data_IF_689992155573
#
_entry.id   IF_689992155573
#
_cell.length_a   1.000
_cell.length_b   1.000
_cell.length_c   1.000
_cell.angle_alpha   90.00
_cell.angle_beta   90.00
_cell.angle_gamma   90.00
#
_symmetry.space_group_name_H-M   'P 1'
#
loop_
_entity.id
_entity.type
_entity.pdbx_description
1 polymer ?
#
# COMPACT_ATOMS: atom_id res chain seq x y z
N UNK A 1 -22.86 -8.79 -3.66
CA UNK A 1 -22.19 -9.36 -4.71
C UNK A 1 -20.89 -8.17 -4.55
N UNK A 2 -20.10 -8.44 -5.64
CA UNK A 2 -18.70 -7.82 -5.65
C UNK A 2 -18.48 -7.11 -6.92
N UNK A 3 -17.50 -5.65 -6.69
CA UNK A 3 -17.30 -4.86 -7.57
C UNK A 3 -15.85 -5.23 -7.51
N UNK A 4 -15.00 -5.04 -8.85
CA UNK A 4 -13.95 -5.00 -8.52
C UNK A 4 -13.10 -4.00 -9.68
N UNK A 5 -12.14 -3.35 -9.08
CA UNK A 5 -12.25 -2.07 -9.76
C UNK A 5 -10.64 -1.66 -9.68
N UNK A 6 -9.74 -1.75 -10.96
CA UNK A 6 -8.24 -1.55 -11.87
C UNK A 6 -7.95 -0.03 -12.06
N UNK A 7 -7.05 0.16 -11.48
CA UNK A 7 -6.44 1.58 -12.32
C UNK A 7 -5.13 1.42 -12.73
N UNK A 8 -5.09 2.18 -14.45
CA UNK A 8 -3.91 2.13 -14.81
C UNK A 8 -3.69 3.32 -16.03
N UNK A 9 -2.36 3.89 -16.14
CA UNK A 9 -1.84 4.93 -16.89
C UNK A 9 -1.24 4.60 -18.58
N UNK A 10 -1.32 5.00 -19.02
CA UNK A 10 -0.65 4.84 -20.50
C UNK A 10 -0.41 6.90 -21.31
N UNK A 11 0.71 7.04 -21.76
CA UNK A 11 0.56 8.21 -21.92
C UNK A 11 -0.44 8.52 -22.92
N UNK A 12 -0.58 9.90 -22.98
CA UNK A 12 -1.82 10.04 -23.33
C UNK A 12 -2.19 9.94 -25.12
N UNK A 13 -0.42 9.86 -25.91
CA UNK A 13 -0.55 9.34 -27.56
C UNK A 13 -0.97 7.74 -27.65
N UNK A 14 -1.31 7.08 -26.28
CA UNK A 14 -1.43 5.93 -26.77
C UNK A 14 -3.09 5.78 -26.25
N UNK A 15 -3.34 6.66 -25.80
CA UNK A 15 -4.80 6.58 -25.21
C UNK A 15 -6.09 5.58 -25.90
N UNK A 16 -5.72 5.86 -27.29
CA UNK A 16 -6.91 5.61 -28.37
C UNK A 16 -6.89 3.94 -28.75
N UNK A 17 -5.15 3.85 -28.47
CA UNK A 17 -5.07 2.68 -29.05
C UNK A 17 -5.55 1.18 -27.91
N UNK A 18 -4.42 2.13 -26.67
CA UNK A 18 -5.21 1.44 -25.23
C UNK A 18 -6.80 1.18 -25.03
N UNK A 19 -7.47 2.37 -24.97
CA UNK A 19 -9.31 2.14 -24.72
C UNK A 19 -10.16 0.89 -25.83
N UNK A 20 -9.08 0.83 -27.00
CA UNK A 20 -9.66 -0.12 -27.83
C UNK A 20 -9.28 -1.71 -26.85
N UNK A 21 -7.91 -1.93 -27.00
CA UNK A 21 -7.82 -3.04 -26.30
C UNK A 21 -7.66 -3.38 -25.25
N UNK A 22 -8.50 -2.32 -24.30
CA UNK A 22 -8.64 -2.31 -22.84
C UNK A 22 -10.36 -2.92 -22.79
N UNK A 23 -11.10 -2.20 -23.89
CA UNK A 23 -12.58 -2.85 -24.18
C UNK A 23 -12.14 -4.48 -24.51
N UNK A 24 -11.16 -4.77 -25.24
CA UNK A 24 -11.79 -5.95 -25.65
C UNK A 24 -11.27 -6.83 -24.56
N UNK A 25 -9.97 -6.87 -23.94
CA UNK A 25 -9.42 -7.99 -22.91
C UNK A 25 -10.03 -7.54 -21.76
N UNK A 26 -10.07 -6.22 -21.30
CA UNK A 26 -10.98 -5.89 -19.96
C UNK A 26 -12.57 -5.99 -19.98
N UNK A 27 -13.10 -5.39 -20.81
CA UNK A 27 -14.62 -5.19 -20.81
C UNK A 27 -14.96 -6.42 -21.33
N UNK A 28 -14.51 -6.93 -22.09
CA UNK A 28 -15.60 -8.20 -23.10
C UNK A 28 -15.47 -9.53 -22.85
N UNK A 29 -14.14 -9.83 -21.84
CA UNK A 29 -13.46 -10.97 -21.41
C UNK A 29 -14.45 -11.08 -20.29
N UNK A 30 -14.31 -9.88 -19.17
CA UNK A 30 -15.07 -10.25 -18.09
C UNK A 30 -16.70 -10.47 -17.92
N UNK A 31 -17.36 -9.76 -19.31
CA UNK A 31 -18.67 -9.77 -19.12
C UNK A 31 -19.21 -11.46 -19.91
N UNK A 32 -18.13 -11.75 -20.21
CA UNK A 32 -18.31 -13.77 -21.39
C UNK A 32 -17.90 -14.44 -19.87
N UNK A 33 -17.80 -14.33 -18.74
CA UNK A 33 -17.30 -15.13 -17.61
C UNK A 33 -19.06 -15.18 -17.16
N UNK A 34 -18.99 -16.38 -16.76
CA UNK A 34 -20.57 -16.56 -15.58
C UNK A 34 -20.43 -15.89 -14.07
N UNK A 35 -21.88 -14.92 -13.91
CA UNK A 35 -21.60 -14.53 -12.89
C UNK A 35 -20.96 -13.14 -12.86
N UNK A 36 -20.45 -12.78 -13.77
CA UNK A 36 -20.29 -11.16 -14.35
C UNK A 36 -21.63 -10.80 -14.35
N UNK A 37 -21.66 -9.32 -13.82
CA UNK A 37 -23.17 -8.60 -13.66
C UNK A 37 -22.63 -6.95 -14.44
N UNK A 38 -21.72 -6.92 -14.65
CA UNK A 38 -21.52 -5.61 -15.31
C UNK A 38 -19.94 -4.99 -15.53
N UNK A 39 -19.26 -4.81 -16.77
CA UNK A 39 -18.15 -4.47 -16.44
C UNK A 39 -18.16 -2.48 -17.04
N UNK A 40 -17.25 -1.78 -16.64
CA UNK A 40 -17.43 -0.24 -16.92
C UNK A 40 -16.15 -0.04 -16.74
N UNK A 41 -15.83 0.87 -17.87
CA UNK A 41 -14.92 1.68 -18.27
C UNK A 41 -14.85 3.11 -18.33
N UNK A 42 -14.10 3.66 -17.13
CA UNK A 42 -13.88 5.02 -17.16
C UNK A 42 -12.79 5.92 -17.53
N UNK A 43 -12.36 6.59 -18.50
CA UNK A 43 -11.31 7.21 -18.91
C UNK A 43 -11.02 8.99 -18.37
N UNK A 44 -10.03 8.96 -17.75
CA UNK A 44 -9.63 10.61 -17.55
C UNK A 44 -8.35 10.60 -18.00
N UNK A 45 -8.34 12.00 -18.64
CA UNK A 45 -7.09 12.65 -19.17
C UNK A 45 -6.41 14.06 -18.54
N UNK A 46 -5.40 13.49 -17.73
CA UNK A 46 -4.76 14.04 -16.69
C UNK A 46 -2.66 14.77 -17.15
N UNK A 47 -3.15 15.62 -17.46
CA UNK A 47 -1.25 16.47 -18.57
C UNK A 47 -1.03 15.07 -19.45
N UNK A 48 0.43 14.68 -19.01
CA UNK A 48 0.68 13.79 -20.09
C UNK A 48 0.38 12.65 -20.52
N UNK A 49 -1.44 11.90 -19.43
CA UNK A 49 -1.51 10.38 -19.23
C UNK A 49 -2.78 10.30 -19.29
N UNK A 50 -3.51 9.30 -19.76
CA UNK A 50 -4.41 8.47 -19.70
C UNK A 50 -4.80 7.89 -18.93
N UNK A 51 -5.72 7.76 -17.92
CA UNK A 51 -6.26 7.10 -16.58
C UNK A 51 -7.06 6.28 -16.93
N UNK A 52 -7.08 4.99 -16.67
CA UNK A 52 -8.11 3.91 -17.20
C UNK A 52 -8.49 3.16 -16.32
N UNK A 53 -10.05 3.46 -15.61
CA UNK A 53 -10.81 2.56 -14.31
C UNK A 53 -11.84 1.75 -15.19
N UNK A 54 -11.10 0.14 -14.81
CA UNK A 54 -11.86 -0.66 -15.54
C UNK A 54 -12.59 -0.99 -13.53
N UNK A 55 -13.83 -0.84 -13.70
CA UNK A 55 -15.37 -1.88 -12.34
C UNK A 55 -15.57 -2.49 -12.98
N UNK A 56 -15.37 -4.38 -12.61
CA UNK A 56 -16.01 -5.12 -13.07
C UNK A 56 -17.47 -5.36 -11.81
N UNK A 57 -18.23 -5.73 -12.00
CA UNK A 57 -19.27 -6.57 -11.16
C UNK A 57 -19.64 -8.17 -10.91
N UNK A 58 -20.15 -8.43 -10.04
CA UNK A 58 -19.82 -9.92 -9.81
C UNK A 58 -20.67 -10.71 -8.45
N UNK A 59 -21.75 -11.31 -9.15
CA UNK A 59 -22.60 -11.89 -7.89
C UNK A 59 -22.01 -12.50 -7.03
N UNK A 60 -20.72 -13.19 -6.99
CA UNK A 60 -20.19 -13.99 -5.82
C UNK A 60 -18.40 -13.64 -5.98
N UNK A 61 -17.77 -13.95 -4.63
CA UNK A 61 -16.05 -13.97 -4.98
C UNK A 61 -15.55 -15.16 -5.76
N UNK A 62 -16.15 -16.38 -5.92
CA UNK A 62 -15.78 -17.39 -7.12
C UNK A 62 -15.89 -16.94 -8.03
N UNK A 63 -17.02 -16.30 -8.70
CA UNK A 63 -16.95 -15.85 -10.04
C UNK A 63 -15.73 -14.77 -10.24
N UNK A 64 -15.68 -14.15 -9.39
CA UNK A 64 -14.79 -12.69 -9.38
C UNK A 64 -13.27 -13.34 -9.94
N UNK A 65 -13.24 -14.46 -8.82
CA UNK A 65 -11.78 -15.32 -8.84
C UNK A 65 -11.51 -16.24 -10.09
N UNK A 66 -12.82 -16.73 -10.80
CA UNK A 66 -12.41 -17.17 -12.01
C UNK A 66 -11.68 -16.39 -13.53
N UNK A 67 -12.07 -14.96 -13.14
CA UNK A 67 -11.83 -14.00 -13.86
C UNK A 67 -10.00 -13.71 -13.63
N UNK A 68 -10.58 -13.38 -12.59
CA UNK A 68 -9.27 -12.59 -11.96
C UNK A 68 -7.85 -13.15 -11.62
N UNK A 69 -8.14 -14.96 -11.35
CA UNK A 69 -7.22 -15.82 -10.89
C UNK A 69 -7.32 -15.92 -8.91
N UNK A 70 -6.94 -16.96 -8.22
CA UNK A 70 -6.19 -17.16 -7.14
C UNK A 70 -6.14 -15.74 -6.25
N UNK A 71 -5.57 -14.78 -7.02
CA UNK A 71 -4.78 -13.45 -5.92
C UNK A 71 -5.98 -12.19 -6.85
N UNK A 72 -6.98 -12.58 -6.64
CA UNK A 72 -8.21 -10.96 -7.02
C UNK A 72 -7.66 -9.63 -6.97
N UNK A 73 -7.06 -9.61 -5.96
CA UNK A 73 -6.32 -8.25 -5.45
C UNK A 73 -4.96 -7.37 -5.92
N UNK A 74 -4.67 -8.77 -7.30
CA UNK A 74 -3.58 -8.22 -8.40
C UNK A 74 -3.88 -8.25 -9.58
N UNK A 75 -3.65 -7.02 -10.13
CA UNK A 75 -3.98 -6.79 -11.59
C UNK A 75 -4.09 -8.08 -12.26
N UNK A 76 -4.66 -8.13 -13.61
CA UNK A 76 -4.66 -9.20 -14.75
C UNK A 76 -3.59 -8.40 -15.77
N UNK A 77 -2.83 -9.23 -16.08
CA UNK A 77 -1.49 -8.60 -16.91
C UNK A 77 -2.00 -9.11 -18.25
N UNK A 78 -1.75 -8.42 -19.56
CA UNK A 78 -1.14 -9.07 -20.32
C UNK A 78 0.20 -8.95 -21.20
N UNK A 79 0.74 -9.46 -22.07
CA UNK A 79 2.43 -9.01 -22.65
C UNK A 79 2.11 -8.45 -23.02
N UNK A 80 1.17 -7.78 -24.03
CA UNK A 80 0.94 -6.43 -24.84
C UNK A 80 0.85 -5.22 -24.17
N UNK A 81 0.75 -5.56 -23.13
CA UNK A 81 0.15 -4.38 -22.24
C UNK A 81 1.67 -3.18 -21.97
N UNK A 82 2.76 -4.15 -22.25
CA UNK A 82 3.70 -3.10 -22.29
C UNK A 82 3.92 -1.92 -23.43
N UNK A 83 3.55 -2.48 -24.76
CA UNK A 83 3.13 -2.24 -26.02
C UNK A 83 2.60 -0.50 -25.77
N UNK A 84 2.01 -0.69 -24.64
CA UNK A 84 1.38 0.86 -24.51
C UNK A 84 1.78 1.74 -23.77
N UNK A 85 2.80 0.81 -23.40
CA UNK A 85 3.72 1.95 -21.89
C UNK A 85 2.58 1.68 -21.02
N UNK A 86 2.12 0.84 -20.48
CA UNK A 86 0.72 0.87 -19.51
C UNK A 86 1.48 0.89 -18.47
N UNK A 87 1.46 1.60 -17.33
CA UNK A 87 1.61 1.67 -15.73
C UNK A 87 0.53 1.49 -15.47
N UNK A 88 0.18 0.23 -15.11
CA UNK A 88 -0.59 -0.40 -13.90
C UNK A 88 -0.72 -0.29 -12.42
N UNK A 89 -1.86 -0.12 -11.93
CA UNK A 89 -1.55 -0.09 -10.50
C UNK A 89 -1.61 -1.52 -9.86
N UNK A 90 -0.68 -1.55 -9.16
CA UNK A 90 -0.22 -3.18 -7.94
C UNK A 90 -1.43 -3.45 -7.75
N UNK A 91 -2.59 -2.97 -7.42
CA UNK A 91 -3.30 -2.96 -6.01
C UNK A 91 -4.49 -3.05 -6.63
N UNK A 92 -5.94 -3.88 -6.39
CA UNK A 92 -6.99 -3.76 -7.69
C UNK A 92 -8.58 -4.05 -6.18
N UNK A 93 -9.36 -2.77 -5.92
CA UNK A 93 -10.05 -2.89 -5.09
C UNK A 93 -11.16 -3.42 -4.91
N UNK A 94 -11.38 -4.22 -4.43
CA UNK A 94 -12.79 -5.25 -4.16
C UNK A 94 -13.60 -4.89 -3.27
N UNK A 95 -14.66 -4.62 -3.58
CA UNK A 95 -15.88 -4.15 -2.16
C UNK A 95 -17.30 -5.17 -2.63
N UNK A 96 -17.72 -5.29 -1.21
CA UNK A 96 -19.30 -5.83 -1.45
C UNK A 96 -20.00 -4.43 -1.63
N UNK A 97 -21.05 -4.62 -2.04
CA UNK A 97 -21.83 -3.70 -3.33
C UNK A 97 -23.31 -4.46 -3.04
N UNK A 98 -23.90 -2.93 -2.91
CA UNK A 98 -25.48 -3.61 -3.11
C UNK A 98 -26.44 -3.46 -4.11
N UNK A 99 -25.12 -3.28 -5.55
CA UNK A 99 -26.00 -3.25 -6.68
C UNK A 99 -25.22 -3.21 -8.10
N UNK A 100 -25.58 -3.53 -9.13
CA UNK A 100 -24.41 -3.94 -10.32
C UNK A 100 -24.82 -2.39 -11.22
N UNK A 101 -25.07 -0.89 -10.89
CA UNK A 101 -24.79 0.11 -11.51
C UNK A 101 -24.12 0.68 -11.95
N UNK A 102 -23.61 1.13 -13.23
CA UNK A 102 -22.37 1.85 -13.34
C UNK A 102 -21.92 2.90 -12.38
N UNK A 103 -20.57 2.48 -11.77
CA UNK A 103 -20.30 3.38 -10.76
C UNK A 103 -19.42 4.71 -11.13
N UNK A 104 -19.38 5.15 -12.66
CA UNK A 104 -19.07 5.80 -13.12
C UNK A 104 -20.11 6.74 -14.12
N UNK A 105 -21.68 6.66 -13.73
CA UNK A 105 -22.89 7.42 -14.53
C UNK A 105 -22.65 8.79 -13.90
N UNK A 106 -22.54 9.74 -14.47
CA UNK A 106 -23.80 11.15 -13.48
C UNK A 106 -24.66 10.33 -12.60
N UNK A 107 -25.10 10.71 -11.84
CA UNK A 107 -26.37 10.88 -10.94
C UNK A 107 -26.87 11.11 -11.57
N UNK A 108 -27.81 11.25 -12.39
CA UNK A 108 -29.01 12.09 -13.19
C UNK A 108 -30.31 11.85 -12.18
N UNK A 109 -30.54 12.61 -11.69
CA UNK A 109 -32.04 13.60 -11.20
C UNK A 109 -33.21 12.20 -10.84
N UNK A 110 -33.00 11.71 -9.45
CA UNK A 110 -34.23 11.57 -9.04
C UNK A 110 -35.40 12.50 -8.33
N UNK A 111 -36.24 12.56 -9.49
CA UNK A 111 -36.85 13.78 -9.56
C UNK A 111 -38.59 13.23 -8.63
N UNK A 112 -38.21 13.63 -7.49
CA UNK A 112 -39.79 13.50 -7.11
C UNK A 112 -40.51 12.25 -6.20
N UNK A 113 -40.20 11.90 -5.24
CA UNK A 113 -41.39 12.71 -4.06
C UNK A 113 -40.99 12.11 -2.48
N UNK A 114 -41.93 12.64 -1.98
CA UNK A 114 -41.43 12.92 -0.67
C UNK A 114 -42.08 11.62 0.18
N UNK A 115 -41.29 10.50 0.32
CA UNK A 115 -41.83 10.09 1.98
C UNK A 115 -40.58 9.95 2.88
N UNK A 116 -41.18 10.73 3.93
CA UNK A 116 -40.45 10.79 5.13
C UNK A 116 -40.19 8.94 5.46
N UNK A 117 -38.64 8.59 5.51
CA UNK A 117 -38.68 7.39 6.44
C UNK A 117 -37.35 7.62 7.48
N UNK A 118 -38.23 7.52 8.33
CA UNK A 118 -37.39 7.46 10.05
C UNK A 118 -35.66 6.96 9.98
N UNK A 119 -35.20 7.23 10.84
CA UNK A 119 -33.92 6.46 10.70
C UNK A 119 -33.32 5.85 10.95
N UNK A 120 -33.04 4.98 9.64
CA UNK A 120 -32.71 3.30 10.63
C UNK A 120 -30.68 3.85 10.91
N UNK A 121 -30.50 3.71 12.23
CA UNK A 121 -29.34 3.60 12.81
C UNK A 121 -28.53 2.78 12.07
N UNK A 122 -27.90 2.33 11.07
CA UNK A 122 -26.63 1.84 10.46
C UNK A 122 -25.44 2.83 10.89
N UNK A 123 -24.76 2.37 12.33
CA UNK A 123 -23.06 2.75 12.15
C UNK A 123 -22.42 2.46 10.54
N UNK A 124 -22.48 3.59 9.68
CA UNK A 124 -21.56 3.62 9.23
C UNK A 124 -20.64 4.38 9.71
N UNK A 125 -19.03 3.92 10.26
CA UNK A 125 -18.23 4.28 10.96
C UNK A 125 -17.28 5.32 10.36
N UNK A 126 -17.87 6.28 10.00
CA UNK A 126 -17.05 7.54 9.01
C UNK A 126 -15.58 7.08 9.32
N UNK A 127 -14.96 6.52 8.51
CA UNK A 127 -13.27 6.50 8.15
C UNK A 127 -12.66 7.64 8.21
N UNK A 128 -12.39 8.19 9.13
CA UNK A 128 -11.61 9.01 9.75
C UNK A 128 -9.93 8.95 9.25
N UNK A 129 -9.67 9.68 7.99
CA UNK A 129 -8.31 9.77 7.73
C UNK A 129 -7.22 9.88 8.79
N UNK A 130 -6.55 8.85 8.27
CA UNK A 130 -5.00 8.39 9.53
C UNK A 130 -4.55 9.65 9.31
N UNK A 131 -3.77 10.41 10.32
CA UNK A 131 -2.60 10.99 10.50
C UNK A 131 -1.33 10.93 10.58
N UNK A 132 -0.47 11.66 10.37
CA UNK A 132 1.20 11.58 10.61
C UNK A 132 1.75 12.61 11.05
N UNK A 133 2.39 12.14 12.01
CA UNK A 133 3.27 13.02 12.59
C UNK A 133 4.62 12.73 13.02
N UNK A 134 5.62 13.65 12.32
CA UNK A 134 7.21 13.32 12.03
C UNK A 134 8.10 14.39 13.24
N UNK A 135 8.93 13.89 13.50
CA UNK A 135 9.91 14.48 14.36
C UNK A 135 10.98 13.80 14.89
N UNK A 136 12.64 13.87 15.70
CA UNK A 136 13.12 13.35 15.70
C UNK A 136 13.17 12.43 16.76
N UNK A 137 14.49 12.58 17.62
CA UNK A 137 14.66 11.25 18.77
C UNK A 137 13.53 11.59 19.57
N UNK A 138 13.09 12.78 19.89
CA UNK A 138 12.15 12.77 20.75
C UNK A 138 10.65 12.28 20.46
N UNK A 139 10.57 11.48 19.34
CA UNK A 139 9.51 10.81 19.07
C UNK A 139 9.96 8.84 19.79
N UNK A 140 10.88 8.70 19.90
CA UNK A 140 11.32 7.59 20.38
C UNK A 140 10.35 6.70 21.12
N UNK A 141 9.96 7.24 22.44
CA UNK A 141 9.01 6.88 23.12
C UNK A 141 7.58 5.98 23.02
N UNK A 142 7.26 7.23 21.82
CA UNK A 142 6.11 6.97 21.36
C UNK A 142 6.07 5.70 20.48
N UNK A 143 6.80 5.20 19.65
CA UNK A 143 6.65 3.70 19.05
C UNK A 143 7.56 3.05 20.10
N UNK A 144 7.39 2.68 20.76
CA UNK A 144 7.93 1.52 21.77
C UNK A 144 6.89 0.34 21.62
N UNK A 145 6.53 0.39 22.09
CA UNK A 145 4.96 -0.96 21.92
C UNK A 145 4.95 -1.24 20.48
N UNK A 146 5.06 -0.43 19.09
CA UNK A 146 4.92 -0.65 17.79
C UNK A 146 6.02 -1.66 17.33
N UNK A 147 7.14 -1.01 17.98
CA UNK A 147 8.43 -1.75 17.68
C UNK A 147 8.81 -3.21 18.52
N UNK A 148 8.24 -3.08 20.16
CA UNK A 148 7.93 -4.29 20.32
C UNK A 148 7.12 -5.40 19.62
N UNK A 149 5.85 -4.67 18.83
CA UNK A 149 5.50 -5.86 17.84
C UNK A 149 5.89 -6.26 16.93
N UNK A 150 7.11 -5.51 16.37
CA UNK A 150 8.04 -5.83 15.14
C UNK A 150 8.82 -6.69 15.83
N UNK A 151 9.61 -6.73 16.50
CA UNK A 151 10.70 -7.46 17.72
C UNK A 151 10.02 -9.01 17.59
N UNK A 152 8.89 -8.98 18.19
CA UNK A 152 7.94 -10.36 18.02
C UNK A 152 8.09 -11.28 16.78
N UNK A 153 7.35 -9.82 15.91
CA UNK A 153 7.27 -10.76 14.46
C UNK A 153 8.27 -11.16 13.83
N UNK A 154 9.97 -10.28 13.95
CA UNK A 154 10.81 -11.08 13.73
C UNK A 154 11.44 -11.87 14.07
N UNK A 155 11.31 -11.87 15.62
CA UNK A 155 11.53 -13.40 16.06
C UNK A 155 10.77 -14.53 15.81
N UNK A 156 9.27 -14.61 15.98
CA UNK A 156 8.73 -15.53 15.32
C UNK A 156 8.94 -16.07 13.69
N UNK A 157 9.36 -15.06 12.84
CA UNK A 157 9.55 -15.50 11.55
C UNK A 157 11.47 -15.91 11.62
N UNK A 158 12.12 -16.03 12.60
CA UNK A 158 13.38 -15.74 12.53
C UNK A 158 14.12 -17.63 12.48
N UNK A 159 14.87 -17.94 11.74
CA UNK A 159 15.16 -19.15 11.43
C UNK A 159 16.22 -19.72 12.40
N UNK A 160 17.03 -18.69 12.52
CA UNK A 160 18.96 -19.09 13.39
C UNK A 160 18.83 -17.64 14.40
N UNK A 161 18.33 -17.05 14.76
CA UNK A 161 18.59 -15.75 15.10
C UNK A 161 17.51 -15.56 16.09
N UNK A 162 16.27 -16.64 16.65
CA UNK A 162 15.67 -16.02 17.35
C UNK A 162 15.85 -15.96 18.69
N UNK A 163 16.72 -16.14 19.52
CA UNK A 163 17.16 -15.65 20.85
C UNK A 163 17.79 -14.37 20.69
N UNK A 164 18.19 -13.94 19.65
CA UNK A 164 18.51 -12.02 19.44
C UNK A 164 17.55 -11.34 19.78
N UNK A 165 16.45 -11.65 18.69
CA UNK A 165 15.12 -10.99 19.19
C UNK A 165 14.48 -10.88 20.79
N UNK A 166 14.52 -12.32 20.92
CA UNK A 166 14.34 -12.21 22.46
C UNK A 166 15.16 -11.66 23.39
N UNK A 167 16.71 -11.32 23.28
CA UNK A 167 17.07 -10.20 24.57
C UNK A 167 17.26 -9.13 23.67
N UNK A 168 16.50 -8.73 22.59
CA UNK A 168 17.00 -7.43 22.07
C UNK A 168 15.68 -6.87 22.60
N UNK A 169 15.91 -5.90 23.23
CA UNK A 169 15.02 -4.88 24.53
C UNK A 169 14.94 -3.76 23.17
N UNK A 170 13.80 -3.47 23.67
CA UNK A 170 12.99 -1.83 23.17
C UNK A 170 14.75 -0.48 23.90
N UNK A 171 14.79 -0.66 25.07
CA UNK A 171 15.61 0.17 25.48
C UNK A 171 16.93 0.11 25.18
N UNK A 172 17.94 -0.91 24.37
CA UNK A 172 18.83 -1.44 23.74
C UNK A 172 18.66 -0.56 22.08
N UNK A 173 17.81 -0.99 21.48
CA UNK A 173 17.41 -0.46 20.04
C UNK A 173 17.54 0.82 20.25
N UNK A 174 16.85 1.93 21.37
CA UNK A 174 16.90 3.34 21.48
C UNK A 174 17.84 3.66 21.50
N UNK A 175 18.83 3.24 22.43
CA UNK A 175 20.35 3.40 22.56
C UNK A 175 21.31 3.34 21.55
N UNK A 176 20.55 2.33 20.73
CA UNK A 176 21.76 2.16 19.21
C UNK A 176 21.10 3.12 18.23
N UNK A 177 20.16 3.70 17.86
CA UNK A 177 19.48 4.64 17.13
C UNK A 177 19.73 5.87 17.65
N UNK A 178 19.82 6.54 18.95
CA UNK A 178 20.74 7.39 19.58
C UNK A 178 22.22 7.87 19.21
N UNK A 179 22.49 6.92 19.33
CA UNK A 179 23.65 6.38 18.88
C UNK A 179 24.54 6.53 17.35
N UNK A 180 23.66 6.37 16.29
CA UNK A 180 23.66 6.36 15.25
C UNK A 180 23.21 8.48 15.32
N UNK A 181 21.98 8.35 15.41
CA UNK A 181 21.47 9.96 15.30
C UNK A 181 23.30 10.64 15.53
N UNK A 182 23.81 10.58 16.27
CA UNK A 182 24.82 11.21 16.11
C UNK A 182 25.77 11.64 15.00
N UNK A 183 25.52 10.59 14.16
CA UNK A 183 26.86 11.05 13.19
C UNK A 183 25.86 10.85 11.96
N UNK A 184 24.69 11.70 12.06
CA UNK A 184 23.51 12.48 10.68
C UNK A 184 22.67 12.80 11.20
N UNK A 185 21.46 12.41 10.90
CA UNK A 185 19.52 12.99 10.99
C UNK A 185 18.85 11.74 10.87
N UNK A 186 18.39 11.72 12.14
CA UNK A 186 17.18 11.32 12.56
C UNK A 186 15.99 11.42 12.01
N UNK A 187 15.01 10.45 11.49
CA UNK A 187 13.44 11.12 11.16
C UNK A 187 13.04 10.09 11.82
N UNK A 188 11.78 10.13 12.53
CA UNK A 188 10.78 9.38 13.29
C UNK A 188 9.19 10.12 12.66
N UNK A 189 8.96 9.24 11.55
CA UNK A 189 7.34 9.08 11.88
C UNK A 189 6.89 8.54 11.98
N UNK A 190 5.49 8.72 12.27
CA UNK A 190 3.95 7.95 13.44
C UNK A 190 3.00 8.46 12.71
N UNK A 191 1.79 7.32 12.48
CA UNK A 191 0.49 6.95 11.36
C UNK A 191 -0.20 7.11 12.85
N UNK A 192 -1.07 7.55 12.87
CA UNK A 192 -1.75 8.49 14.35
C UNK A 192 -3.51 7.64 13.62
N UNK A 193 -3.78 6.63 14.76
CA UNK A 193 -5.60 6.82 14.67
C UNK A 193 -6.62 7.94 15.47
N UNK A 194 -6.81 8.78 15.14
CA UNK A 194 -7.64 10.01 15.19
C UNK A 194 -8.66 9.72 15.99
N UNK A 195 -9.64 8.54 16.11
CA UNK A 195 -10.17 7.90 16.53
C UNK A 195 -9.93 7.44 17.91
N UNK A 196 -8.98 7.09 18.16
CA UNK A 196 -8.62 5.87 18.77
C UNK A 196 -7.05 6.58 19.96
N UNK A 197 -6.96 7.71 19.42
CA UNK A 197 -5.42 7.89 19.54
C UNK A 197 -4.42 7.45 19.64
N UNK A 198 -4.28 6.06 18.64
CA UNK A 198 -3.29 5.40 18.87
C UNK A 198 -1.86 5.73 17.76
N UNK A 199 -0.90 5.16 18.41
CA UNK A 199 -0.06 5.03 17.17
C UNK A 199 0.19 3.55 16.52
N UNK A 200 -0.14 3.67 15.24
CA UNK A 200 -0.81 2.65 14.21
C UNK A 200 0.17 2.11 13.20
N UNK A 201 1.31 2.64 13.05
CA UNK A 201 2.24 2.91 12.18
C UNK A 201 3.76 3.40 12.82
N UNK A 202 4.68 3.32 12.27
CA UNK A 202 5.65 4.21 12.37
C UNK A 202 6.77 3.61 11.48
N UNK A 203 8.35 4.70 11.11
CA UNK A 203 9.00 4.42 10.45
C UNK A 203 9.95 5.37 10.97
N UNK A 204 11.14 5.16 10.74
CA UNK A 204 12.27 5.58 11.06
C UNK A 204 13.65 5.43 10.02
N UNK A 205 13.77 6.64 9.74
CA UNK A 205 14.91 7.15 8.75
C UNK A 205 16.19 7.92 8.75
N UNK A 206 16.87 7.65 8.33
CA UNK A 206 18.09 8.09 8.97
C UNK A 206 19.28 8.32 7.75
N UNK A 207 19.67 9.41 7.98
CA UNK A 207 20.49 10.23 6.96
C UNK A 207 22.05 10.54 7.62
N UNK A 208 23.13 10.25 6.88
CA UNK A 208 24.61 10.31 7.61
C UNK A 208 24.98 11.53 7.33
N UNK A 209 25.83 12.10 7.91
CA UNK A 209 27.03 12.94 7.40
C UNK A 209 27.53 12.40 5.77
N UNK A 210 27.52 11.14 5.79
CA UNK A 210 28.36 11.06 4.32
C UNK A 210 27.36 11.47 3.39
N UNK A 211 25.86 11.25 3.18
CA UNK A 211 24.84 11.20 2.58
C UNK A 211 24.50 10.02 2.28
N UNK A 212 25.21 8.86 2.98
CA UNK A 212 24.38 7.17 3.05
C UNK A 212 22.97 7.60 3.71
N UNK A 213 22.04 6.96 3.35
CA UNK A 213 20.36 7.06 3.86
C UNK A 213 19.92 5.55 4.14
N UNK A 214 19.51 5.13 5.67
CA UNK A 214 18.82 3.62 5.80
C UNK A 214 17.44 3.92 6.44
N UNK A 215 16.66 3.26 5.60
CA UNK A 215 15.27 3.01 6.26
C UNK A 215 15.81 2.10 8.02
N UNK A 216 16.01 2.18 9.08
CA UNK A 216 16.42 1.84 10.05
C UNK A 216 14.80 0.90 10.88
N UNK A 217 13.91 0.92 10.32
CA UNK A 217 12.96 0.47 10.95
C UNK A 217 11.09 0.69 10.38
N UNK A 218 10.84 0.27 9.94
CA UNK A 218 8.93 0.12 9.31
C UNK A 218 8.46 -0.87 9.85
N UNK A 219 6.98 -0.05 10.89
CA UNK A 219 6.32 -1.18 11.38
C UNK A 219 4.57 -0.63 11.19
N UNK A 220 3.78 -1.30 10.58
CA UNK A 220 2.18 -1.06 10.26
C UNK A 220 1.73 -2.10 11.58
N UNK A 221 0.77 -2.00 12.67
CA UNK A 221 -0.04 -2.82 13.37
C UNK A 221 -0.46 -3.38 12.35
N UNK A 222 -1.38 -5.21 12.60
CA UNK A 222 -2.08 -5.98 11.69
C UNK A 222 -3.43 -5.70 11.39
N UNK A 223 -3.97 -5.07 11.76
CA UNK A 223 -5.48 -4.66 11.86
C UNK A 223 -5.38 -3.25 11.10
N UNK A 224 -3.70 -2.49 10.87
CA UNK A 224 -3.93 -0.88 9.73
C UNK A 224 -3.09 -1.80 8.17
N UNK A 225 -3.01 -2.65 8.45
CA UNK A 225 -2.38 -3.17 6.85
C UNK A 225 -3.23 -3.32 5.62
N UNK A 226 -2.54 -3.28 4.24
CA UNK A 226 -4.03 -3.01 2.89
C UNK A 226 -4.50 -1.84 3.45
N UNK A 227 -3.78 -0.54 4.21
CA UNK A 227 -4.79 0.62 3.97
C UNK A 227 -3.58 1.83 3.39
N UNK A 228 -2.67 0.90 2.85
CA UNK A 228 -1.47 2.21 2.46
C UNK A 228 -1.02 3.02 3.31
N UNK A 229 -0.65 2.74 4.59
CA UNK A 229 -0.27 3.61 5.58
C UNK A 229 1.52 3.22 5.45
N UNK A 230 1.78 2.06 5.24
CA UNK A 230 3.43 1.53 4.62
C UNK A 230 3.96 2.45 3.61
N UNK A 231 3.28 2.22 2.70
CA UNK A 231 3.55 3.10 1.28
C UNK A 231 3.55 4.48 1.68
N UNK A 232 2.43 5.35 2.98
CA UNK A 232 2.56 7.06 2.72
C UNK A 232 4.09 7.05 3.81
N UNK A 233 4.16 6.05 4.74
CA UNK A 233 5.39 6.24 5.67
C UNK A 233 6.85 5.89 4.75
N UNK A 234 6.65 4.94 3.96
CA UNK A 234 8.01 5.04 3.18
C UNK A 234 8.36 6.34 1.92
N UNK A 235 7.16 6.57 1.96
CA UNK A 235 7.42 7.51 0.48
C UNK A 235 7.91 8.69 0.96
N UNK A 236 7.52 9.55 2.30
CA UNK A 236 7.42 10.47 2.87
C UNK A 236 9.07 10.56 3.41
N UNK A 237 9.47 9.00 3.80
CA UNK A 237 11.01 8.70 4.18
C UNK A 237 11.90 9.11 2.82
N UNK A 238 11.52 8.30 1.58
CA UNK A 238 12.37 8.80 0.52
C UNK A 238 12.71 10.31 0.18
N UNK A 239 11.35 10.62 -0.10
CA UNK A 239 11.05 12.35 0.13
C UNK A 239 11.96 12.75 0.74
N UNK A 240 11.78 12.64 2.11
CA UNK A 240 13.00 13.19 3.11
C UNK A 240 14.30 13.33 2.69
N UNK A 241 14.62 11.92 2.69
CA UNK A 241 16.30 11.51 2.27
C UNK A 241 16.44 12.29 0.87
N UNK A 242 15.75 12.46 -0.09
CA UNK A 242 15.93 12.77 -1.14
C UNK A 242 15.95 14.89 -1.35
N UNK A 243 15.34 15.02 -0.09
CA UNK A 243 15.67 17.11 -0.21
C UNK A 243 17.02 17.17 0.90
N UNK A 244 17.46 16.39 1.27
CA UNK A 244 18.60 16.02 2.27
C UNK A 244 20.24 15.58 1.21
N UNK A 245 19.72 15.02 -0.11
CA UNK A 245 20.49 15.09 -1.25
C UNK A 245 20.94 13.83 -0.92
N UNK A 246 20.78 12.88 -0.45
CA UNK A 246 21.33 11.50 -0.19
C UNK A 246 21.94 10.79 -1.16
N UNK A 247 22.62 9.94 -1.24
CA UNK A 247 23.17 9.95 -2.68
C UNK A 247 23.07 7.89 -2.47
N UNK A 248 22.73 7.84 -1.42
CA UNK A 248 22.13 5.42 -1.57
C UNK A 248 21.17 5.94 -0.67
N UNK A 249 20.30 5.15 -0.84
CA UNK A 249 19.15 4.73 0.07
C UNK A 249 19.39 2.65 0.07
N UNK A 250 19.05 2.79 1.40
CA UNK A 250 19.54 1.64 2.18
C UNK A 250 18.49 0.66 2.60
N UNK A 251 17.74 -0.15 2.80
CA UNK A 251 16.74 -1.23 3.99
C UNK A 251 17.22 -2.35 4.05
N UNK A 252 17.46 -3.34 5.46
CA UNK A 252 17.37 -4.40 5.90
C UNK A 252 16.60 -5.01 6.04
N UNK A 253 16.39 -6.13 5.00
CA UNK A 253 15.30 -6.96 6.00
C UNK A 253 15.73 -8.56 6.48
N UNK A 254 14.98 -9.07 7.62
CA UNK A 254 15.16 -9.96 8.00
C UNK A 254 14.89 -11.45 7.69
N UNK A 255 16.10 -11.93 7.54
CA UNK A 255 15.53 -13.42 6.76
C UNK A 255 14.22 -13.87 7.54
N UNK A 256 13.81 -14.93 6.83
CA UNK A 256 12.57 -15.24 7.15
C UNK A 256 11.26 -14.23 6.89
N UNK A 257 11.75 -12.80 6.50
CA UNK A 257 10.39 -11.85 6.25
C UNK A 257 10.80 -11.21 4.73
N UNK A 258 10.98 -12.53 3.55
CA UNK A 258 11.23 -12.08 2.18
C UNK A 258 9.71 -11.78 1.36
N UNK A 259 8.87 -11.73 2.32
CA UNK A 259 7.67 -11.00 1.42
C UNK A 259 7.45 -9.81 1.51
N UNK A 260 8.48 -8.93 1.90
CA UNK A 260 8.86 -7.57 2.44
C UNK A 260 9.48 -7.01 1.24
N UNK A 261 9.91 -8.01 0.24
CA UNK A 261 10.98 -7.64 -1.20
C UNK A 261 9.87 -7.21 -2.12
N UNK A 262 8.94 -7.47 -2.23
CA UNK A 262 8.20 -6.79 -3.05
C UNK A 262 6.84 -5.58 -2.78
N UNK A 263 7.45 -5.29 -1.48
CA UNK A 263 6.90 -3.82 -1.26
C UNK A 263 7.49 -3.31 -1.54
N UNK A 264 8.80 -3.08 -0.89
CA UNK A 264 10.23 -2.55 -0.90
C UNK A 264 10.85 -2.43 -2.43
N UNK A 265 10.26 -3.39 -3.51
CA UNK A 265 10.69 -3.30 -5.09
C UNK A 265 9.63 -2.30 -5.51
N UNK A 266 8.76 -1.88 -5.54
CA UNK A 266 7.87 -0.88 -5.98
C UNK A 266 8.17 0.42 -5.70
N UNK A 267 9.48 0.81 -4.89
CA UNK A 267 10.47 1.70 -4.37
C UNK A 267 11.27 1.89 -5.07
N UNK A 268 11.66 0.75 -5.43
CA UNK A 268 12.93 0.59 -6.82
C UNK A 268 14.23 0.13 -5.29
N UNK A 269 13.87 -0.05 -4.70
CA UNK A 269 15.02 -1.02 -3.51
C UNK A 269 15.20 -2.81 -3.93
N UNK A 270 16.17 -2.82 -4.32
CA UNK A 270 16.27 -4.05 -4.46
C UNK A 270 17.25 -4.70 -3.85
N UNK A 271 17.43 -6.31 -4.32
CA UNK A 271 18.52 -6.87 -3.30
C UNK A 271 20.39 -6.99 -3.52
N UNK A 272 20.94 -6.20 -3.07
CA UNK A 272 22.27 -5.83 -3.29
C UNK A 272 23.40 -6.47 -2.66
N UNK A 273 23.07 -7.38 -1.69
CA UNK A 273 24.16 -8.37 -0.81
C UNK A 273 23.47 -8.50 0.46
N UNK A 274 23.75 -10.28 0.68
CA UNK A 274 23.79 -11.06 1.58
C UNK A 274 24.22 -10.86 2.96
N UNK A 275 23.58 -10.48 3.95
CA UNK A 275 24.56 -10.10 5.27
C UNK A 275 24.92 -11.42 6.04
N UNK A 276 26.10 -11.91 6.30
CA UNK A 276 26.14 -13.05 7.37
C UNK A 276 26.39 -13.08 8.82
N UNK A 277 26.27 -13.19 10.02
CA UNK A 277 26.32 -12.87 11.03
C UNK A 277 26.86 -14.70 11.81
N UNK A 278 27.46 -14.70 12.60
CA UNK A 278 27.89 -15.51 13.30
C UNK A 278 27.16 -16.17 14.73
N UNK A 279 26.76 -16.73 14.97
CA UNK A 279 25.99 -17.31 16.42
C UNK A 279 27.10 -17.46 17.27
N UNK A 280 27.56 -16.52 18.05
CA UNK A 280 27.73 -16.82 19.29
C UNK A 280 27.65 -17.64 20.86
#
# INVERSE_FOLDING_TARGET
MFSRTWHGIVPLKMRAAFEQYEYQTGVKESLAIPGNRGAFLKIVEQEDFAHFFLCTKWDSMASMIAYAGQEPLIAVTYPEDEHYGLISDPIVIIQEVADDRNPFAAQDDIGGQSKEKSPIQGKNPAITPITYRSGDESLLDDIKELWEALNRHHRDAAVNFKAHYEAFTFAMRKKNLLTKAQNGRLRIEIAVDPKTTQNVGYCISRVECSGDAEMESLYVQDDYRGLGLGETLLGNAIAWMDELGAHTKSVSVAVGNEKAFSFYERFGFYPRKTLLEQIK
#
